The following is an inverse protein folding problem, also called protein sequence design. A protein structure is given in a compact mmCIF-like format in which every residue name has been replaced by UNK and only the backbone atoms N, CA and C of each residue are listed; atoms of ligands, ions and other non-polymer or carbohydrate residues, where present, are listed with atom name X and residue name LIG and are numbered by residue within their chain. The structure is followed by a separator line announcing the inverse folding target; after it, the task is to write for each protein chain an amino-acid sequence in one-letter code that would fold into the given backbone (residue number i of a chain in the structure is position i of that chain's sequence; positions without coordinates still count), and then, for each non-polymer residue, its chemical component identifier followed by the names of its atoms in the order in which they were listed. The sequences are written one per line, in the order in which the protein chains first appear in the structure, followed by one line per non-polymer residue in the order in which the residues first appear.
data_IF_367573030849
#
_entry.id   IF_367573030849
#
_cell.length_a   1.000
_cell.length_b   1.000
_cell.length_c   1.000
_cell.angle_alpha   90.00
_cell.angle_beta   90.00
_cell.angle_gamma   90.00
#
_symmetry.space_group_name_H-M   'P 1'
#
loop_
_entity.id
_entity.type
_entity.pdbx_description
1 polymer ?
#
# COMPACT_ATOMS: atom_id res chain seq x y z
N UNK A 1 -14.70 25.17 -10.23
CA UNK A 1 -14.05 24.27 -9.73
C UNK A 1 -12.94 24.47 -11.24
N UNK A 2 -11.29 24.51 -10.83
CA UNK A 2 -10.07 24.71 -11.61
C UNK A 2 -9.56 23.64 -11.68
N UNK A 3 -9.97 22.55 -12.66
CA UNK A 3 -9.43 21.28 -12.95
C UNK A 3 -7.91 21.46 -13.11
N UNK A 4 -6.77 21.20 -12.08
CA UNK A 4 -5.69 21.17 -11.92
C UNK A 4 -5.12 19.86 -12.84
N UNK A 5 -3.95 19.88 -13.37
CA UNK A 5 -3.03 18.03 -13.52
C UNK A 5 -3.23 17.46 -12.49
N UNK A 6 -2.54 17.84 -11.06
CA UNK A 6 -2.77 16.79 -10.16
C UNK A 6 -4.05 16.51 -9.66
N UNK A 7 -5.05 17.21 -9.73
CA UNK A 7 -6.90 16.52 -9.16
C UNK A 7 -7.24 15.68 -10.24
N UNK A 8 -6.73 15.92 -11.53
CA UNK A 8 -6.75 14.70 -12.20
C UNK A 8 -5.95 12.99 -12.33
N UNK A 9 -4.64 13.74 -12.05
CA UNK A 9 -4.07 12.10 -11.47
C UNK A 9 -4.56 11.56 -10.43
N UNK A 10 -5.01 12.47 -9.04
CA UNK A 10 -5.90 11.98 -7.78
C UNK A 10 -7.09 11.35 -8.37
N UNK A 11 -7.82 11.79 -9.20
CA UNK A 11 -9.25 11.32 -9.86
C UNK A 11 -8.82 9.65 -10.52
N UNK A 12 -7.90 9.84 -11.44
CA UNK A 12 -7.43 8.72 -12.09
C UNK A 12 -7.12 7.53 -11.31
N UNK A 13 -6.27 7.83 -10.15
CA UNK A 13 -5.90 6.63 -9.05
C UNK A 13 -7.02 6.14 -8.45
N UNK A 14 -7.84 6.99 -8.00
CA UNK A 14 -8.93 6.52 -7.24
C UNK A 14 -9.81 5.70 -8.47
N UNK A 15 -10.01 5.61 -9.85
CA UNK A 15 -11.02 4.99 -10.73
C UNK A 15 -10.03 3.62 -11.10
N UNK A 16 -8.68 4.16 -11.41
CA UNK A 16 -7.72 3.11 -11.27
C UNK A 16 -8.07 2.11 -9.89
N UNK A 17 -8.14 2.01 -8.73
CA UNK A 17 -8.23 1.34 -7.73
C UNK A 17 -9.33 0.08 -7.45
N UNK A 18 -10.92 0.36 -8.25
CA UNK A 18 -11.09 -0.94 -8.14
C UNK A 18 -10.46 -1.97 -8.98
N UNK A 19 -9.81 -1.71 -10.21
CA UNK A 19 -9.40 -2.57 -10.99
C UNK A 19 -8.13 -3.16 -10.35
N UNK A 20 -7.20 -2.82 -9.86
CA UNK A 20 -6.31 -2.92 -8.76
C UNK A 20 -6.98 -3.83 -8.26
N UNK A 21 -8.13 -3.96 -7.19
CA UNK A 21 -8.30 -4.55 -6.18
C UNK A 21 -9.31 -5.97 -7.39
N UNK A 22 -9.67 -5.72 -8.51
CA UNK A 22 -10.24 -6.85 -8.96
C UNK A 22 -9.34 -7.96 -9.80
N UNK A 23 -8.00 -7.30 -10.35
CA UNK A 23 -6.87 -7.74 -11.33
C UNK A 23 -6.60 -9.45 -10.94
N UNK A 24 -5.98 -9.60 -9.43
CA UNK A 24 -5.24 -10.44 -8.49
C UNK A 24 -6.06 -11.64 -8.70
N UNK A 25 -7.62 -11.59 -8.59
CA UNK A 25 -8.69 -12.59 -8.69
C UNK A 25 -8.96 -13.69 -9.71
N UNK A 26 -8.44 -12.61 -10.80
CA UNK A 26 -8.36 -13.14 -12.34
C UNK A 26 -7.12 -14.48 -12.71
N UNK A 27 -7.53 -15.79 -13.02
CA UNK A 27 -6.60 -16.39 -13.17
C UNK A 27 -5.56 -16.18 -14.32
N UNK A 28 -4.48 -17.00 -14.53
CA UNK A 28 -3.33 -16.52 -15.06
C UNK A 28 -2.59 -15.73 -14.76
N UNK A 29 -1.08 -14.90 -15.36
CA UNK A 29 0.09 -14.21 -14.53
C UNK A 29 -0.27 -12.94 -15.00
N UNK A 30 -0.74 -12.56 -16.36
CA UNK A 30 -0.67 -11.32 -16.76
C UNK A 30 -2.02 -10.39 -16.17
N UNK A 31 -2.71 -10.97 -15.86
CA UNK A 31 -3.72 -9.55 -14.81
C UNK A 31 -3.14 -9.33 -13.59
N UNK A 32 -2.59 -10.49 -13.08
CA UNK A 32 -1.50 -9.66 -11.58
C UNK A 32 -0.15 -9.12 -12.13
N UNK A 33 0.39 -9.32 -13.48
CA UNK A 33 1.03 -8.64 -13.97
C UNK A 33 1.15 -6.89 -14.21
N UNK A 34 -0.37 -6.98 -14.81
CA UNK A 34 -1.64 -5.72 -15.02
C UNK A 34 -1.31 -5.00 -13.64
N UNK A 35 -1.63 -5.58 -12.70
CA UNK A 35 -1.99 -5.14 -11.21
C UNK A 35 -0.86 -4.76 -10.86
N UNK A 36 0.16 -5.24 -10.47
CA UNK A 36 1.37 -4.53 -10.43
C UNK A 36 1.64 -3.71 -10.96
N UNK A 37 1.64 -3.78 -12.52
CA UNK A 37 2.08 -2.57 -13.28
C UNK A 37 1.22 -1.00 -12.96
N UNK A 38 -0.08 -1.22 -12.74
CA UNK A 38 -0.82 -0.25 -12.64
C UNK A 38 -0.90 0.60 -11.06
N UNK A 39 -0.48 -0.44 -10.23
CA UNK A 39 -0.30 -0.16 -8.91
C UNK A 39 1.04 0.65 -8.79
N UNK A 40 2.19 0.30 -9.71
CA UNK A 40 3.52 0.86 -9.57
C UNK A 40 3.33 2.68 -10.28
N UNK A 41 2.56 2.57 -11.18
CA UNK A 41 1.80 3.65 -11.90
C UNK A 41 1.36 4.60 -10.80
N UNK A 42 0.58 3.85 -10.45
CA UNK A 42 -0.41 4.52 -9.42
C UNK A 42 0.37 5.14 -8.45
N UNK A 43 0.95 4.68 -7.42
CA UNK A 43 2.25 4.81 -6.64
C UNK A 43 3.02 5.62 -6.96
N UNK A 44 3.67 5.46 -7.89
CA UNK A 44 4.68 6.49 -8.45
C UNK A 44 3.83 7.93 -8.90
N UNK A 45 2.71 7.88 -9.38
CA UNK A 45 1.59 9.18 -9.57
C UNK A 45 1.87 10.12 -8.32
N UNK A 46 1.38 9.04 -7.20
CA UNK A 46 1.25 10.45 -5.97
C UNK A 46 2.49 10.94 -5.96
N UNK A 47 3.56 10.51 -5.77
CA UNK A 47 4.85 11.25 -5.97
C UNK A 47 5.04 12.37 -6.99
N UNK A 48 4.28 12.33 -7.84
CA UNK A 48 4.69 13.07 -8.67
C UNK A 48 3.46 14.27 -8.75
N UNK A 49 2.46 13.88 -8.52
CA UNK A 49 0.98 14.93 -8.64
C UNK A 49 1.76 16.18 -7.16
N UNK A 50 1.92 15.69 -6.05
CA UNK A 50 2.01 16.04 -5.14
C UNK A 50 3.31 17.22 -5.31
N UNK A 51 4.50 16.73 -5.94
CA UNK A 51 5.29 17.81 -6.23
C UNK A 51 4.87 18.45 -7.14
N UNK A 52 4.26 18.64 -8.27
CA UNK A 52 3.69 19.06 -9.12
C UNK A 52 2.68 20.13 -8.95
N UNK A 53 1.80 19.64 -7.77
CA UNK A 53 1.44 20.73 -7.14
C UNK A 53 2.13 21.91 -6.64
N UNK A 54 3.29 21.70 -5.81
CA UNK A 54 4.11 22.22 -4.79
C UNK A 54 4.56 23.38 -6.00
N UNK A 55 5.33 22.77 -7.06
CA UNK A 55 5.89 23.39 -7.66
C UNK A 55 5.46 24.72 -8.45
N UNK A 56 4.28 23.96 -8.73
CA UNK A 56 3.20 25.35 -9.71
C UNK A 56 2.00 26.03 -8.92
N UNK A 57 2.24 26.12 -7.47
CA UNK A 57 1.62 26.40 -6.77
C UNK A 57 -0.08 26.40 -7.54
N UNK A 58 -0.49 25.02 -7.60
CA UNK A 58 -1.86 24.82 -7.82
C UNK A 58 -2.38 23.42 -6.92
N UNK A 59 -2.07 23.97 -5.49
CA UNK A 59 -2.42 23.52 -4.72
C UNK A 59 -4.21 23.77 -4.44
N UNK A 60 -4.86 22.68 -4.55
CA UNK A 60 -6.38 22.90 -4.13
C UNK A 60 -7.06 22.35 -2.86
N UNK A 61 -8.21 22.87 -2.97
CA UNK A 61 -8.79 22.60 -1.77
C UNK A 61 -9.58 20.67 -1.74
N UNK A 62 -9.78 20.93 -3.16
CA UNK A 62 -10.28 19.36 -3.90
C UNK A 62 -9.01 18.53 -3.71
N UNK A 63 -8.16 18.73 -4.08
CA UNK A 63 -6.85 17.78 -3.94
C UNK A 63 -6.53 17.46 -2.80
N UNK A 64 -6.48 18.28 -1.56
CA UNK A 64 -6.18 18.45 -0.35
C UNK A 64 -7.19 17.12 0.35
N UNK A 65 -8.80 17.20 -0.28
CA UNK A 65 -9.66 16.66 0.17
C UNK A 65 -9.34 14.73 -0.40
N UNK A 66 -9.33 14.56 -2.01
CA UNK A 66 -9.36 13.57 -2.42
C UNK A 66 -8.04 12.79 -2.32
N UNK A 67 -6.84 13.40 -2.03
CA UNK A 67 -5.06 12.48 -1.86
C UNK A 67 -5.50 11.81 -0.69
N UNK A 68 -5.71 12.32 0.70
CA UNK A 68 -6.00 11.10 1.48
C UNK A 68 -7.21 9.75 1.17
N UNK A 69 -8.13 10.46 0.33
CA UNK A 69 -9.39 9.30 0.20
C UNK A 69 -8.43 8.11 -0.53
N UNK A 70 -8.15 9.03 -2.23
CA UNK A 70 -7.14 7.82 -2.97
C UNK A 70 -6.60 7.15 -2.17
N UNK A 71 -5.58 7.44 -1.33
CA UNK A 71 -4.48 6.70 -0.42
C UNK A 71 -5.16 5.72 -0.28
N UNK A 72 -6.40 5.65 0.85
CA UNK A 72 -6.71 4.71 1.81
C UNK A 72 -7.90 4.16 1.09
N UNK A 73 -8.23 4.13 -0.92
CA UNK A 73 -8.85 3.60 -0.76
C UNK A 73 -7.73 2.06 -2.00
N UNK A 74 -6.39 3.21 -2.59
CA UNK A 74 -5.60 2.08 -2.99
C UNK A 74 -5.05 1.05 -1.82
N UNK A 75 -4.79 1.45 -0.78
CA UNK A 75 -4.11 0.64 0.51
C UNK A 75 -5.46 -0.50 0.72
N UNK A 76 -7.25 -0.06 0.60
CA UNK A 76 -8.19 -1.34 0.66
C UNK A 76 -7.72 -2.38 -0.33
N UNK A 77 -7.92 -1.87 -1.98
CA UNK A 77 -8.01 -2.57 -2.96
C UNK A 77 -6.42 -3.59 -3.14
N UNK A 78 -5.47 -3.06 -2.41
CA UNK A 78 -4.17 -4.16 -2.25
C UNK A 78 -4.22 -4.92 -1.69
N UNK A 79 -4.57 -4.49 -0.18
CA UNK A 79 -4.04 -5.32 1.12
C UNK A 79 -5.59 -6.22 0.85
N UNK A 80 -6.63 -6.59 0.32
CA UNK A 80 -7.97 -7.31 0.69
C UNK A 80 -7.38 -8.21 -0.34
N UNK A 81 -7.29 -8.09 -1.41
CA UNK A 81 -6.81 -9.05 -2.57
C UNK A 81 -5.70 -9.69 -1.92
N UNK A 82 -4.28 -9.35 -1.06
CA UNK A 82 -3.26 -9.98 -0.74
C UNK A 82 -4.25 -10.70 0.68
N UNK A 83 -4.47 -10.11 1.77
CA UNK A 83 -5.26 -11.34 2.52
C UNK A 83 -5.93 -12.04 2.30
N UNK A 84 -6.82 -11.74 1.13
CA UNK A 84 -7.78 -13.28 0.40
C UNK A 84 -6.95 -14.26 -0.36
N UNK A 85 -6.18 -13.72 -0.84
CA UNK A 85 -5.44 -15.01 -2.01
C UNK A 85 -4.26 -16.01 -1.14
N UNK A 86 -3.08 -15.23 -0.05
CA UNK A 86 -2.74 -15.82 0.67
C UNK A 86 -3.43 -16.80 1.60
N UNK A 87 -4.68 -16.46 2.22
CA UNK A 87 -5.08 -17.65 2.95
C UNK A 87 -6.34 -18.57 2.36
N UNK A 88 -6.28 -18.61 0.77
CA UNK A 88 -7.31 -19.42 -0.20
C UNK A 88 -6.53 -19.47 -1.04
N UNK A 89 -5.45 -20.50 -1.00
CA UNK A 89 -4.43 -21.19 -1.65
C UNK A 89 -5.57 -22.11 -2.62
N UNK A 90 -5.33 -21.71 -4.00
CA UNK A 90 -6.33 -22.63 -5.17
C UNK A 90 -5.69 -24.30 -5.13
N UNK A 91 -6.25 -24.63 -5.70
CA UNK A 91 -5.58 -26.32 -5.97
C UNK A 91 -4.55 -26.41 -6.64
N UNK A 92 -4.05 -25.20 -7.09
CA UNK A 92 -2.84 -24.88 -8.19
C UNK A 92 -2.02 -24.02 -7.75
N UNK A 93 -1.83 -23.29 -7.07
CA UNK A 93 -1.00 -22.14 -6.63
C UNK A 93 -0.82 -21.52 -5.28
N UNK A 94 -0.27 -21.81 -4.47
CA UNK A 94 0.58 -21.52 -3.03
C UNK A 94 0.91 -19.83 -3.55
N UNK A 95 0.12 -18.97 -2.68
CA UNK A 95 0.24 -17.56 -2.69
C UNK A 95 1.27 -17.22 -1.72
N UNK A 96 0.82 -18.00 -0.24
CA UNK A 96 1.72 -18.18 0.76
C UNK A 96 2.85 -16.80 0.73
N UNK A 97 2.78 -16.08 1.96
CA UNK A 97 4.27 -15.66 1.90
C UNK A 97 5.25 -15.77 2.78
N UNK A 98 6.17 -16.46 2.23
CA UNK A 98 7.74 -17.40 2.77
C UNK A 98 7.76 -16.59 4.21
N UNK A 99 7.86 -17.31 5.11
CA UNK A 99 8.02 -17.30 6.34
C UNK A 99 6.69 -16.63 7.49
N UNK A 100 6.23 -16.21 6.66
CA UNK A 100 4.71 -15.57 7.76
C UNK A 100 3.41 -16.58 7.38
N UNK A 101 3.27 -17.11 6.23
CA UNK A 101 2.12 -18.35 5.49
C UNK A 101 1.52 -17.24 5.25
N UNK A 102 -0.07 -17.32 5.91
CA UNK A 102 -1.19 -16.79 5.20
C UNK A 102 -0.58 -15.14 5.91
N UNK A 103 -1.36 -13.69 5.09
CA UNK A 103 -0.83 -13.06 5.51
C UNK A 103 -1.83 -12.47 6.63
N UNK A 104 -1.44 -12.07 7.83
CA UNK A 104 -2.22 -12.53 9.31
C UNK A 104 -2.81 -11.17 9.63
N UNK A 105 -4.47 -11.45 10.19
CA UNK A 105 -5.40 -10.70 10.46
C UNK A 105 -4.79 -9.65 11.29
N UNK A 106 -3.89 -9.69 11.81
CA UNK A 106 -3.78 -9.12 13.17
C UNK A 106 -2.62 -7.81 12.06
N UNK A 107 -2.26 -7.85 11.36
CA UNK A 107 -1.42 -7.11 10.29
C UNK A 107 -1.87 -6.08 9.74
N UNK A 108 -3.34 -6.93 8.81
CA UNK A 108 -4.26 -5.84 7.79
C UNK A 108 -4.98 -5.14 9.11
N UNK A 109 -5.49 -5.33 10.03
CA UNK A 109 -6.05 -4.59 10.94
C UNK A 109 -4.94 -3.45 11.35
N UNK A 110 -3.82 -3.92 12.03
CA UNK A 110 -2.96 -2.76 12.11
C UNK A 110 -2.39 -1.68 11.13
N UNK A 111 -2.08 -2.35 9.72
CA UNK A 111 -1.88 -1.55 8.79
C UNK A 111 -2.99 -0.16 8.36
N UNK A 112 -4.26 -1.24 8.34
CA UNK A 112 -5.44 -0.47 8.20
C UNK A 112 -5.87 0.50 9.15
N UNK A 113 -6.04 -0.22 10.21
CA UNK A 113 -6.44 0.58 11.61
C UNK A 113 -5.60 1.61 12.12
N UNK A 114 -4.20 1.62 12.07
CA UNK A 114 -3.37 2.85 12.12
C UNK A 114 -3.38 3.85 11.52
N UNK A 115 -4.03 3.63 9.99
CA UNK A 115 -3.75 4.88 8.96
C UNK A 115 -5.54 5.50 8.84
N UNK A 116 -6.60 4.87 9.41
CA UNK A 116 -7.94 5.03 9.68
C UNK A 116 -7.93 6.15 11.21
N UNK A 117 -6.80 5.87 12.25
CA UNK A 117 -6.93 5.95 13.61
C UNK A 117 -6.24 7.38 13.74
N UNK A 118 -4.98 7.20 12.62
CA UNK A 118 -4.36 8.80 12.12
C UNK A 118 -4.64 9.71 11.23
N UNK A 119 -5.46 9.48 10.25
CA UNK A 119 -6.48 10.40 10.10
C UNK A 119 -7.37 11.11 10.96
N UNK A 120 -7.67 9.68 11.46
CA UNK A 120 -9.31 10.14 13.07
C UNK A 120 -8.29 11.41 13.71
N UNK A 121 -7.16 11.12 14.66
CA UNK A 121 -6.27 11.92 15.22
C UNK A 121 -5.96 13.35 15.09
N UNK A 122 -6.08 13.55 13.61
CA UNK A 122 -5.41 14.62 12.77
C UNK A 122 -6.29 15.51 12.58
N UNK A 123 -7.59 14.91 12.12
CA UNK A 123 -8.88 15.54 11.92
C UNK A 123 -9.28 16.23 13.33
N UNK A 124 -8.94 15.69 14.63
CA UNK A 124 -9.22 15.83 15.81
C UNK A 124 -8.73 16.90 16.60
N UNK A 125 -7.28 16.77 16.26
CA UNK A 125 -6.10 17.59 16.73
C UNK A 125 -6.29 19.18 16.17
N UNK A 126 -6.59 18.84 14.48
CA UNK A 126 -7.40 20.56 13.62
C UNK A 126 -8.25 20.86 14.31
N UNK A 127 -9.19 20.52 14.36
CA UNK A 127 -10.67 21.10 15.57
C UNK A 127 -10.25 21.55 17.03
N UNK A 128 -8.95 21.25 17.47
CA UNK A 128 -8.53 22.01 18.39
C UNK A 128 -7.02 22.94 18.50
N UNK A 129 -7.32 23.39 16.73
CA UNK A 129 -5.95 24.24 16.58
C UNK A 129 -4.50 23.58 16.15
N UNK A 130 -5.03 22.83 16.36
CA UNK A 130 -3.27 22.51 16.23
C UNK A 130 -3.24 21.22 15.10
N UNK A 131 -2.54 21.83 14.12
CA UNK A 131 -1.86 20.87 12.57
C UNK A 131 -0.78 19.89 13.48
N UNK A 132 -1.07 18.99 12.60
CA UNK A 132 0.16 18.02 13.25
C UNK A 132 -0.01 17.51 11.90
N UNK A 133 1.94 17.95 11.77
CA UNK A 133 2.55 17.48 10.33
C UNK A 133 2.92 16.15 10.28
N UNK A 134 3.14 15.94 9.05
CA UNK A 134 3.99 14.25 8.45
C UNK A 134 5.09 14.09 8.65
N UNK A 135 5.03 13.25 9.64
CA UNK A 135 6.72 12.89 10.54
C UNK A 135 7.34 11.90 9.63
N UNK A 136 8.94 11.86 9.73
CA UNK A 136 9.72 11.53 8.56
C UNK A 136 9.56 9.97 9.28
N UNK A 137 9.15 9.29 10.05
CA UNK A 137 8.88 7.67 10.47
C UNK A 137 7.74 7.12 9.70
N UNK A 138 6.94 8.50 9.34
CA UNK A 138 5.63 8.39 8.84
C UNK A 138 5.61 7.68 7.05
N UNK A 139 6.76 8.80 6.37
CA UNK A 139 7.46 8.47 5.14
C UNK A 139 8.62 7.42 4.55
N UNK A 140 8.64 7.02 5.75
CA UNK A 140 9.77 5.72 6.01
C UNK A 140 8.72 4.50 5.52
N UNK A 141 7.58 4.82 6.49
CA UNK A 141 7.03 3.55 6.68
C UNK A 141 5.67 3.30 5.56
N UNK A 142 5.42 4.29 4.69
CA UNK A 142 4.72 4.89 3.09
C UNK A 142 5.73 4.15 2.29
N UNK A 143 6.68 4.34 2.30
CA UNK A 143 7.26 3.92 1.19
C UNK A 143 7.79 2.13 1.59
N UNK A 144 7.97 1.53 2.76
CA UNK A 144 8.72 0.28 2.85
C UNK A 144 7.21 -0.27 2.58
N UNK A 145 6.00 0.35 2.90
CA UNK A 145 4.30 -0.50 2.90
C UNK A 145 3.90 -0.62 1.17
N UNK A 146 4.47 0.21 0.59
CA UNK A 146 4.14 0.70 -0.82
C UNK A 146 5.30 -0.64 -1.52
N UNK A 147 6.67 -0.65 -0.98
CA UNK A 147 7.33 -1.87 -1.64
C UNK A 147 7.00 -3.22 -1.21
N UNK A 148 6.15 -3.29 -0.08
CA UNK A 148 5.54 -4.51 0.34
C UNK A 148 4.36 -5.12 -0.31
N UNK A 149 3.62 -3.98 -0.61
CA UNK A 149 2.14 -4.69 -2.01
C UNK A 149 2.78 -4.73 -3.26
N UNK A 150 3.56 -3.83 -3.51
CA UNK A 150 4.39 -4.03 -5.34
C UNK A 150 4.98 -5.40 -5.29
N UNK A 151 6.17 -5.81 -4.45
CA UNK A 151 6.66 -7.19 -3.95
C UNK A 151 5.55 -7.94 -4.19
N UNK A 152 4.73 -8.46 -3.51
CA UNK A 152 3.12 -8.86 -2.94
C UNK A 152 2.33 -9.76 -4.49
N UNK A 153 1.82 -8.05 -5.07
CA UNK A 153 1.47 -8.07 -6.20
C UNK A 153 2.40 -9.05 -7.27
N UNK A 154 3.58 -8.79 -7.36
CA UNK A 154 4.53 -8.90 -8.32
C UNK A 154 4.74 -10.83 -7.73
N UNK A 155 4.92 -11.11 -6.74
CA UNK A 155 5.00 -12.77 -6.18
C UNK A 155 3.62 -13.71 -6.50
N UNK A 156 2.91 -12.86 -6.72
CA UNK A 156 1.83 -13.78 -7.52
C UNK A 156 1.75 -13.76 -8.35
N UNK A 157 1.94 -13.12 -9.58
CA UNK A 157 1.98 -12.99 -10.44
C UNK A 157 3.62 -14.13 -11.14
N UNK A 158 4.17 -13.94 -10.17
CA UNK A 158 5.05 -15.39 -10.12
C UNK A 158 5.01 -16.37 -10.73
N UNK A 159 4.18 -16.72 -8.85
CA UNK A 159 3.72 -17.61 -8.41
C UNK A 159 3.00 -18.67 -9.66
N UNK A 160 2.11 -17.87 -10.03
CA UNK A 160 1.53 -18.04 -11.13
C UNK A 160 2.16 -18.24 -12.64
N UNK A 161 3.01 -17.55 -12.71
CA UNK A 161 4.04 -17.80 -14.41
C UNK A 161 4.42 -19.25 -13.61
N UNK A 162 5.13 -19.85 -12.62
CA UNK A 162 6.11 -20.96 -12.26
C UNK A 162 4.62 -22.18 -12.54
N UNK A 163 3.52 -21.89 -12.20
CA UNK A 163 2.46 -22.89 -12.34
C UNK A 163 2.01 -23.05 -13.82
N UNK A 164 2.13 -22.06 -14.72
CA UNK A 164 1.74 -22.00 -15.98
C UNK A 164 2.69 -22.62 -16.80
N UNK A 165 4.16 -22.41 -16.55
CA UNK A 165 5.36 -23.06 -17.21
C UNK A 165 6.54 -23.37 -15.88
N UNK A 166 5.75 -24.58 -15.94
CA UNK A 166 6.87 -25.06 -14.72
C UNK A 166 8.69 -25.56 -15.63
N UNK A 167 9.62 -25.10 -15.29
CA UNK A 167 10.59 -25.13 -15.19
C UNK A 167 11.98 -25.17 -14.02
N UNK A 168 12.85 -26.54 -14.14
CA UNK A 168 13.48 -25.83 -13.30
C UNK A 168 15.15 -25.30 -13.34
N UNK A 169 15.69 -24.98 -12.45
CA UNK A 169 17.01 -24.26 -12.37
C UNK A 169 17.43 -23.28 -11.11
N UNK A 170 18.81 -23.09 -11.36
CA UNK A 170 19.44 -22.08 -10.16
C UNK A 170 18.36 -20.72 -10.11
N UNK A 171 17.88 -20.52 -11.39
CA UNK A 171 17.01 -18.55 -11.92
C UNK A 171 15.86 -18.98 -10.56
N UNK A 172 15.36 -20.12 -10.93
CA UNK A 172 14.11 -20.12 -10.41
C UNK A 172 14.15 -20.01 -8.84
N UNK A 173 15.03 -21.02 -8.05
CA UNK A 173 15.46 -21.34 -6.73
C UNK A 173 15.78 -20.36 -6.40
N UNK A 174 16.63 -19.17 -6.83
CA UNK A 174 17.46 -17.88 -6.76
C UNK A 174 15.81 -17.10 -6.51
N UNK A 175 15.37 -16.64 -7.66
CA UNK A 175 14.25 -15.35 -7.69
C UNK A 175 13.49 -16.25 -6.31
N UNK A 176 12.83 -17.32 -6.40
CA UNK A 176 11.60 -17.63 -5.45
C UNK A 176 12.03 -17.48 -3.94
N UNK A 177 13.22 -17.98 -3.67
CA UNK A 177 13.88 -17.30 -2.02
C UNK A 177 13.81 -16.03 -2.17
N UNK A 178 15.11 -15.41 -3.44
CA UNK A 178 15.76 -13.92 -3.02
C UNK A 178 14.06 -12.80 -2.92
N UNK A 179 13.17 -12.83 -3.98
CA UNK A 179 11.84 -12.64 -4.48
C UNK A 179 10.79 -12.46 -3.05
N UNK A 180 10.71 -13.75 -2.26
CA UNK A 180 10.34 -14.16 -0.98
C UNK A 180 10.27 -14.07 -0.28
N UNK A 181 11.71 -13.70 0.26
CA UNK A 181 12.72 -13.15 1.40
C UNK A 181 11.98 -11.04 0.89
N UNK A 182 12.15 -10.76 0.18
CA UNK A 182 12.02 -9.38 -0.32
C UNK A 182 10.28 -8.81 0.64
N UNK A 183 9.93 -9.32 -0.24
CA UNK A 183 8.19 -10.03 0.19
C UNK A 183 8.15 -10.01 1.99
N UNK A 184 8.83 -11.22 2.47
CA UNK A 184 8.76 -10.98 3.98
C UNK A 184 9.49 -10.12 4.94
N UNK A 185 10.49 -9.62 4.50
CA UNK A 185 11.36 -8.16 5.18
C UNK A 185 10.39 -6.79 4.85
N UNK A 186 10.51 -6.60 3.70
CA UNK A 186 8.93 -5.46 3.68
C UNK A 186 8.07 -5.48 4.54
N UNK A 187 7.23 -6.61 4.35
CA UNK A 187 5.89 -6.90 5.47
C UNK A 187 7.06 -6.63 7.43
N UNK A 188 7.62 -7.37 7.64
CA UNK A 188 8.45 -7.20 8.40
C UNK A 188 8.54 -5.59 9.01
N UNK A 189 9.13 -5.02 7.93
CA UNK A 189 9.72 -3.63 8.08
C UNK A 189 8.20 -2.81 8.24
N UNK A 190 7.28 -3.16 7.46
CA UNK A 190 5.86 -2.41 7.43
C UNK A 190 5.28 -2.21 8.58
N UNK A 191 5.45 -3.32 9.43
CA UNK A 191 4.65 -3.87 10.75
C UNK A 191 5.35 -2.78 11.84
N UNK A 192 6.72 -3.16 12.03
CA UNK A 192 7.83 -2.36 12.78
C UNK A 192 7.62 -0.88 12.36
N UNK A 193 7.89 -0.37 11.22
CA UNK A 193 7.35 0.84 11.37
C UNK A 193 5.70 1.42 11.36
N UNK A 194 5.24 0.53 11.24
CA UNK A 194 3.77 1.00 11.82
C UNK A 194 3.35 1.19 12.99
N UNK A 195 3.78 0.28 13.88
CA UNK A 195 4.03 0.02 15.48
C UNK A 195 4.72 1.41 15.97
N UNK A 196 6.18 1.90 15.31
CA UNK A 196 6.64 2.91 15.92
C UNK A 196 6.68 3.88 15.65
N UNK A 197 5.91 4.32 14.20
CA UNK A 197 5.67 5.39 14.11
C UNK A 197 4.21 5.76 14.76
N UNK A 198 3.02 4.68 15.21
CA UNK A 198 1.99 5.18 16.24
C UNK A 198 2.60 5.74 17.76
N UNK A 199 3.29 4.45 18.35
CA UNK A 199 4.19 4.72 19.52
C UNK A 199 4.96 6.65 19.59
N UNK A 200 5.44 6.77 18.72
CA UNK A 200 6.46 8.14 18.57
C UNK A 200 5.10 9.05 18.36
N UNK A 201 4.43 8.59 17.75
CA UNK A 201 3.00 9.98 17.57
C UNK A 201 2.32 9.75 19.07
N UNK A 202 1.61 8.92 19.77
CA UNK A 202 0.85 8.48 20.86
C UNK A 202 1.81 9.46 21.15
N UNK A 203 3.17 9.21 21.84
CA UNK A 203 4.34 10.04 22.63
C UNK A 203 4.55 11.39 22.81
N UNK A 204 4.09 12.14 21.58
CA UNK A 204 4.94 13.41 20.95
C UNK A 204 3.24 14.43 21.27
N UNK A 205 2.34 13.34 21.19
CA UNK A 205 0.80 14.52 21.43
C UNK A 205 0.20 13.79 22.48
N UNK A 206 0.62 13.35 23.38
CA UNK A 206 -0.24 13.10 24.54
C UNK A 206 -0.34 14.01 25.35
N UNK A 207 -0.17 15.10 25.26
CA UNK A 207 -1.03 15.85 25.85
C UNK A 207 -1.78 16.32 25.03
N UNK A 208 -2.15 16.52 24.01
CA UNK A 208 -3.86 16.38 23.50
C UNK A 208 -4.99 15.30 23.67
N UNK A 209 -4.24 14.66 24.69
CA UNK A 209 -5.34 13.19 24.56
C UNK A 209 -5.97 13.58 25.80
N UNK A 210 -5.34 14.14 26.92
CA UNK A 210 -5.27 14.89 28.29
C UNK A 210 -6.37 15.82 28.84
N UNK A 211 -6.70 16.41 27.88
CA UNK A 211 -8.06 17.39 28.07
C UNK A 211 -9.56 17.02 27.04
#
# INVERSE_FOLDING_TARGET
MRWTLPNILTLARICLTPVIALLPFIQGYWPKVIAFLIFLAASASDVVDGYLARRRNEVSELGQLLDPIADKLLLFATLIPIFWLTRHPTILVDYRIPWWGSFPVWVALLLVGRELLMTGFRFFAKRRGVVIPAMGAGKLKAVVQNVFIGATLFWFAWKDALAAHPFAGWFRNFWDKFHGAVVAVTLAGAILLTVYSLGVYLYRYRALLKG
#
